data_IF_982058685692
#
_entry.id   IF_982058685692
#
_cell.length_a   1.000
_cell.length_b   1.000
_cell.length_c   1.000
_cell.angle_alpha   90.00
_cell.angle_beta   90.00
_cell.angle_gamma   90.00
#
_symmetry.space_group_name_H-M   'P 1'
#
loop_
_entity.id
_entity.type
_entity.pdbx_description
1 polymer ?
#
# COMPACT_ATOMS: atom_id res chain seq x y z
N UNK A 1 13.75 -13.83 5.98
CA UNK A 1 13.33 -15.75 6.51
C UNK A 1 11.89 -14.97 7.01
N UNK A 2 11.11 -15.66 7.12
CA UNK A 2 9.44 -15.10 7.49
C UNK A 2 9.87 -15.18 8.94
N UNK A 3 9.12 -13.75 9.80
CA UNK A 3 8.76 -13.96 11.06
C UNK A 3 7.69 -13.79 11.74
N UNK A 4 7.38 -14.57 12.95
CA UNK A 4 6.11 -14.25 13.56
C UNK A 4 6.04 -13.02 14.92
N UNK A 5 5.47 -12.16 14.22
CA UNK A 5 5.31 -10.94 15.32
C UNK A 5 4.31 -10.94 16.48
N UNK A 6 4.95 -11.43 17.59
CA UNK A 6 4.58 -11.89 18.81
C UNK A 6 4.50 -10.61 19.79
N UNK A 7 5.04 -9.66 19.41
CA UNK A 7 4.99 -8.11 19.99
C UNK A 7 4.32 -7.10 19.12
N UNK A 8 4.08 -6.16 19.56
CA UNK A 8 4.29 -4.83 19.04
C UNK A 8 5.56 -4.56 18.34
N UNK A 9 5.60 -4.16 16.98
CA UNK A 9 6.70 -3.52 16.13
C UNK A 9 6.88 -2.28 16.89
N UNK A 10 5.70 -1.12 17.16
CA UNK A 10 5.29 0.20 17.31
C UNK A 10 6.04 0.14 19.00
N UNK A 11 5.47 -0.59 19.94
CA UNK A 11 5.84 -0.06 21.26
C UNK A 11 6.95 -1.47 21.78
N UNK A 12 7.04 -2.71 21.13
CA UNK A 12 7.57 -3.43 22.03
C UNK A 12 6.50 -4.43 23.32
N UNK A 13 5.26 -3.73 23.41
CA UNK A 13 4.30 -4.33 24.32
C UNK A 13 3.98 -6.32 23.50
N UNK A 14 3.75 -6.68 24.49
CA UNK A 14 3.30 -8.17 24.31
C UNK A 14 2.16 -8.31 24.45
N UNK A 15 1.26 -7.03 24.47
CA UNK A 15 -0.41 -7.18 24.49
C UNK A 15 -1.03 -6.87 22.95
N UNK A 16 -1.23 -7.94 22.65
CA UNK A 16 -1.63 -7.47 21.10
C UNK A 16 -2.42 -8.68 20.98
N UNK A 17 -3.98 -8.40 20.41
CA UNK A 17 -5.18 -8.79 20.20
C UNK A 17 -5.50 -8.98 19.21
N UNK A 18 -6.64 -10.28 18.66
CA UNK A 18 -6.70 -10.40 17.38
C UNK A 18 -7.89 -9.32 16.98
N UNK A 19 -7.40 -8.60 15.06
CA UNK A 19 -8.60 -7.61 14.59
C UNK A 19 -9.72 -8.68 13.86
N UNK A 20 -8.86 -9.24 12.83
CA UNK A 20 -9.08 -9.89 11.57
C UNK A 20 -8.54 -10.73 10.84
N UNK A 21 -8.73 -11.99 10.92
CA UNK A 21 -8.51 -12.85 10.56
C UNK A 21 -8.52 -13.64 8.91
N UNK A 22 -8.17 -13.32 8.15
CA UNK A 22 -8.38 -13.57 6.65
C UNK A 22 -7.61 -14.69 6.17
N UNK A 23 -7.29 -15.87 7.19
CA UNK A 23 -6.69 -17.08 6.65
C UNK A 23 -5.79 -17.04 6.69
N UNK A 24 -4.95 -17.98 5.36
CA UNK A 24 -3.91 -18.07 4.78
C UNK A 24 -3.85 -17.62 2.93
N UNK A 25 -2.99 -17.24 2.77
CA UNK A 25 -3.06 -16.69 1.15
C UNK A 25 -1.95 -16.57 0.57
N UNK A 26 -1.92 -16.80 -0.93
CA UNK A 26 -0.52 -16.25 -1.82
C UNK A 26 0.04 -15.14 -1.75
N UNK A 27 0.57 -14.72 -1.82
CA UNK A 27 1.23 -13.11 -1.74
C UNK A 27 0.77 -12.05 -2.77
N UNK A 28 0.45 -11.12 -2.79
CA UNK A 28 -0.79 -10.44 -3.69
C UNK A 28 -0.12 -10.13 -5.03
N UNK A 29 0.98 -10.10 -4.88
CA UNK A 29 1.74 -9.79 -6.18
C UNK A 29 2.51 -10.71 -6.86
N UNK A 30 2.52 -12.03 -6.44
CA UNK A 30 2.94 -12.60 -6.97
C UNK A 30 2.30 -13.75 -7.90
N UNK A 31 2.46 -12.69 -9.09
CA UNK A 31 1.47 -13.64 -10.72
C UNK A 31 2.68 -14.58 -11.58
N UNK A 32 2.19 -15.74 -12.23
CA UNK A 32 2.84 -16.46 -12.34
C UNK A 32 1.98 -16.79 -13.75
N UNK A 33 2.96 -17.86 -15.36
CA UNK A 33 3.06 -18.28 -16.32
C UNK A 33 1.90 -19.17 -16.33
N UNK A 34 2.00 -20.08 -15.54
CA UNK A 34 1.77 -21.46 -14.93
C UNK A 34 0.40 -21.63 -14.32
N UNK A 35 -0.12 -22.53 -13.97
CA UNK A 35 -1.45 -23.19 -13.11
C UNK A 35 -0.22 -23.90 -12.00
N UNK A 36 -0.35 -23.58 -10.98
CA UNK A 36 0.36 -23.81 -10.03
C UNK A 36 -0.16 -23.81 -8.65
N UNK A 37 0.57 -24.66 -7.64
CA UNK A 37 0.15 -24.23 -6.33
C UNK A 37 1.05 -23.70 -5.37
N UNK A 38 0.52 -22.29 -4.49
CA UNK A 38 1.42 -21.29 -4.51
C UNK A 38 1.52 -21.72 -2.99
N UNK A 39 2.68 -21.16 -2.23
CA UNK A 39 2.87 -21.24 -0.86
C UNK A 39 1.87 -20.02 -0.30
N UNK A 40 1.11 -20.57 0.28
CA UNK A 40 0.48 -19.54 1.32
C UNK A 40 1.21 -19.08 2.21
N UNK A 41 0.65 -18.10 3.25
CA UNK A 41 1.22 -17.22 4.14
C UNK A 41 -0.30 -16.86 5.10
N UNK A 42 -0.02 -17.13 6.32
CA UNK A 42 -1.35 -16.70 7.31
C UNK A 42 -1.51 -14.89 7.36
N UNK A 43 -2.68 -14.84 6.98
CA UNK A 43 -3.01 -13.24 6.89
C UNK A 43 -3.87 -12.96 7.76
N UNK A 44 -3.12 -12.28 9.20
CA UNK A 44 -4.00 -12.40 10.55
C UNK A 44 -3.62 -10.77 10.50
N UNK A 45 -4.62 -9.83 10.86
CA UNK A 45 -4.44 -8.62 11.61
C UNK A 45 -4.09 -8.73 13.40
N UNK A 46 -3.51 -7.96 13.93
CA UNK A 46 -3.32 -7.63 15.28
C UNK A 46 -3.74 -6.33 15.84
N UNK A 47 -4.01 -6.01 16.79
CA UNK A 47 -3.96 -4.95 17.50
C UNK A 47 -3.24 -4.79 18.98
N UNK A 48 -2.29 -3.68 19.27
CA UNK A 48 -1.90 -3.40 20.20
C UNK A 48 -2.81 -2.65 21.48
N UNK A 49 -2.99 -2.92 22.49
CA UNK A 49 -3.80 -2.55 23.82
C UNK A 49 -2.81 -1.41 24.34
N UNK A 50 -1.35 -1.29 24.24
CA UNK A 50 -0.75 -0.56 25.06
C UNK A 50 -0.65 0.64 24.06
N UNK A 51 -0.53 0.57 22.79
CA UNK A 51 -0.40 1.57 21.63
C UNK A 51 -1.28 1.57 20.55
N UNK A 52 -2.19 0.91 20.72
CA UNK A 52 -3.08 1.38 19.56
C UNK A 52 -2.92 1.18 18.18
N UNK A 53 -1.28 0.52 18.21
CA UNK A 53 -0.92 0.18 16.87
C UNK A 53 -1.45 -1.48 16.00
N UNK A 54 -2.09 -1.25 15.02
CA UNK A 54 -2.00 -2.37 13.75
C UNK A 54 -1.42 -3.01 13.32
N UNK A 55 -0.91 -4.12 13.41
CA UNK A 55 0.24 -4.63 12.76
C UNK A 55 -0.29 -6.38 11.87
N UNK A 56 0.03 -6.92 10.84
CA UNK A 56 0.07 -8.53 10.77
C UNK A 56 0.70 -9.19 11.86
N UNK A 57 0.30 -10.64 11.97
CA UNK A 57 0.90 -11.42 12.75
C UNK A 57 1.95 -12.18 12.11
N UNK A 58 2.46 -12.23 11.11
CA UNK A 58 3.25 -12.71 10.27
C UNK A 58 3.81 -11.84 9.33
N UNK A 59 5.33 -11.71 9.53
CA UNK A 59 6.18 -10.65 8.39
C UNK A 59 6.69 -11.42 7.67
N UNK A 60 6.48 -11.79 5.94
CA UNK A 60 7.09 -12.81 5.02
C UNK A 60 8.97 -11.85 4.68
N UNK A 61 9.21 -13.13 4.58
CA UNK A 61 10.45 -12.75 4.16
C UNK A 61 10.59 -11.24 2.84
N UNK A 62 11.00 -9.85 3.04
CA UNK A 62 11.25 -9.13 2.37
C UNK A 62 11.97 -9.42 1.06
N UNK A 63 12.31 -10.14 0.71
CA UNK A 63 13.48 -10.89 -0.78
C UNK A 63 12.37 -11.58 -1.35
N UNK A 64 11.17 -12.44 -1.08
CA UNK A 64 10.46 -12.46 -1.86
C UNK A 64 9.38 -11.51 -2.13
N UNK A 65 8.93 -10.28 -1.60
CA UNK A 65 7.86 -9.83 -2.12
C UNK A 65 8.74 -8.72 -2.69
N UNK A 66 9.61 -8.22 -2.77
CA UNK A 66 10.32 -6.73 -3.32
C UNK A 66 11.95 -7.09 -4.15
N UNK A 67 12.42 -8.27 -4.45
CA UNK A 67 13.72 -8.33 -4.85
C UNK A 67 13.58 -7.99 -6.17
N UNK A 68 12.04 -8.64 -6.90
CA UNK A 68 11.63 -8.34 -8.13
C UNK A 68 10.54 -7.86 -8.00
N UNK A 69 9.90 -6.51 -8.15
CA UNK A 69 9.12 -6.27 -7.95
C UNK A 69 8.41 -5.37 -9.26
N UNK A 70 6.78 -5.86 -9.45
CA UNK A 70 5.98 -5.60 -10.15
C UNK A 70 5.34 -4.62 -10.65
N UNK A 71 5.28 -3.60 -9.77
CA UNK A 71 4.97 -2.49 -9.38
C UNK A 71 5.60 -1.14 -10.15
N UNK A 72 5.21 -0.72 -11.17
CA UNK A 72 6.06 0.30 -11.21
C UNK A 72 5.74 1.75 -11.24
N UNK A 73 6.04 2.88 -10.58
CA UNK A 73 5.27 4.20 -9.68
C UNK A 73 5.08 5.12 -11.03
N UNK A 74 5.95 5.11 -11.78
CA UNK A 74 6.17 6.18 -12.93
C UNK A 74 5.22 5.72 -14.22
N UNK A 75 3.67 5.14 -13.69
CA UNK A 75 3.33 4.84 -14.82
C UNK A 75 2.03 5.64 -15.05
N UNK A 76 1.24 6.11 -14.22
CA UNK A 76 0.31 7.08 -14.59
C UNK A 76 0.50 8.51 -13.94
N UNK A 77 -0.51 9.47 -15.42
CA UNK A 77 -0.27 10.63 -15.00
C UNK A 77 -0.70 11.53 -13.57
N UNK A 78 -1.61 10.50 -12.94
CA UNK A 78 -1.93 11.14 -11.58
C UNK A 78 -1.04 10.96 -10.99
N UNK A 79 -0.20 10.08 -10.64
CA UNK A 79 0.86 10.02 -9.88
C UNK A 79 2.26 10.97 -10.35
N UNK A 80 2.33 10.99 -11.82
CA UNK A 80 3.09 11.63 -11.99
C UNK A 80 2.87 13.46 -11.03
N UNK A 81 1.94 13.75 -11.14
CA UNK A 81 1.66 15.41 -10.84
C UNK A 81 1.34 15.13 -9.46
N UNK A 82 1.07 14.17 -9.19
CA UNK A 82 1.26 14.30 -7.64
C UNK A 82 2.54 14.28 -6.80
N UNK A 83 3.60 13.74 -7.54
CA UNK A 83 5.18 13.88 -7.28
C UNK A 83 5.03 14.86 -7.78
N UNK A 84 4.98 15.67 -8.64
CA UNK A 84 5.74 17.48 -9.34
C UNK A 84 4.69 18.13 -8.35
N UNK A 85 4.10 18.02 -7.83
CA UNK A 85 2.87 18.56 -6.93
C UNK A 85 4.03 18.52 -5.32
N UNK A 86 4.21 17.51 -4.52
CA UNK A 86 5.25 17.19 -3.79
C UNK A 86 6.34 17.61 -3.63
N UNK A 87 6.88 17.69 -4.86
CA UNK A 87 8.53 18.27 -4.81
C UNK A 87 8.18 19.48 -4.63
N UNK A 88 7.67 20.53 -5.35
CA UNK A 88 6.99 21.85 -5.09
C UNK A 88 6.70 22.27 -3.59
N UNK A 89 5.58 21.37 -3.24
CA UNK A 89 5.45 21.95 -1.43
C UNK A 89 6.89 21.46 -0.64
N UNK A 90 7.85 21.02 -1.22
CA UNK A 90 9.09 20.55 -0.27
C UNK A 90 10.31 21.31 -0.92
N UNK A 91 10.07 21.83 -1.62
CA UNK A 91 11.31 22.93 -2.75
C UNK A 91 11.53 24.16 -0.98
N UNK A 92 12.47 23.56 -0.82
CA UNK A 92 13.11 24.56 0.29
C UNK A 92 14.50 24.77 -0.27
N UNK A 93 15.35 25.41 0.77
CA UNK A 93 16.78 26.04 0.33
C UNK A 93 17.81 24.60 0.51
N UNK A 94 16.60 23.11 0.21
CA UNK A 94 17.27 21.83 0.26
C UNK A 94 18.19 21.66 -0.88
N UNK A 95 19.25 20.83 -0.47
CA UNK A 95 20.39 20.29 -1.71
C UNK A 95 20.14 19.11 -2.30
N UNK A 96 20.40 18.26 -0.90
CA UNK A 96 20.18 16.79 -1.14
C UNK A 96 18.78 16.29 -0.64
N UNK A 97 18.55 15.25 -1.65
CA UNK A 97 16.82 14.56 -1.25
C UNK A 97 17.39 13.20 -1.21
N UNK A 98 16.77 12.12 -0.04
CA UNK A 98 17.16 10.82 -0.37
C UNK A 98 15.41 10.16 -0.60
N UNK A 99 15.43 9.65 -1.47
CA UNK A 99 13.96 8.50 -1.34
C UNK A 99 14.40 7.03 -0.89
N UNK A 100 13.85 6.83 -0.56
CA UNK A 100 13.54 5.05 0.07
C UNK A 100 12.89 4.54 -0.40
N UNK A 101 13.24 3.67 -1.07
CA UNK A 101 12.04 2.35 -1.88
C UNK A 101 11.69 3.25 -3.26
N UNK A 102 13.29 3.92 -3.91
CA UNK A 102 12.99 4.76 -4.96
C UNK A 102 12.00 4.27 -6.08
N UNK A 103 11.88 3.40 -6.38
CA UNK A 103 11.26 2.24 -7.51
C UNK A 103 11.81 2.77 -8.64
N UNK A 104 11.28 3.19 -10.07
CA UNK A 104 12.00 3.76 -11.20
C UNK A 104 12.74 4.52 -10.95
N UNK A 105 12.73 5.89 -9.87
CA UNK A 105 13.17 6.88 -9.68
C UNK A 105 12.25 8.18 -10.29
N UNK A 106 10.72 7.77 -10.47
CA UNK A 106 10.05 8.54 -11.08
C UNK A 106 9.56 9.82 -10.04
N UNK A 107 9.68 9.59 -8.65
CA UNK A 107 9.72 10.69 -7.81
C UNK A 107 10.96 11.70 -7.49
N UNK A 108 11.81 11.29 -7.74
CA UNK A 108 13.39 12.14 -7.77
C UNK A 108 13.34 12.43 -9.35
N UNK A 109 13.17 11.89 -10.36
CA UNK A 109 12.63 12.59 -11.37
C UNK A 109 11.88 14.39 -11.11
N UNK A 110 11.08 14.22 -10.34
CA UNK A 110 10.10 16.01 -10.08
C UNK A 110 11.22 16.63 -8.92
N UNK A 111 11.72 15.90 -8.19
CA UNK A 111 13.26 16.82 -7.35
C UNK A 111 14.02 17.38 -8.54
N UNK A 112 15.03 16.25 -9.14
CA UNK A 112 15.99 16.59 -10.33
C UNK A 112 15.65 17.58 -11.29
N UNK A 113 13.79 18.33 -11.58
CA UNK A 113 13.62 18.95 -12.83
C UNK A 113 13.80 20.67 -11.57
N UNK A 114 13.64 20.09 -9.84
CA UNK A 114 13.72 21.72 -9.58
C UNK A 114 15.57 21.99 -9.00
N UNK A 115 16.56 20.87 -9.13
CA UNK A 115 17.88 21.34 -9.10
C UNK A 115 18.46 20.44 -7.82
N UNK A 116 17.57 19.14 -7.40
CA UNK A 116 18.20 18.96 -6.03
C UNK A 116 19.40 17.75 -6.67
N UNK A 117 20.09 17.49 -5.57
CA UNK A 117 20.93 16.43 -5.83
C UNK A 117 19.92 15.07 -5.54
N UNK A 118 19.86 14.07 -6.08
CA UNK A 118 18.90 13.24 -6.06
C UNK A 118 19.73 11.89 -5.41
N UNK A 119 19.37 11.25 -4.26
CA UNK A 119 19.80 10.19 -3.83
C UNK A 119 18.53 9.06 -3.68
N UNK A 120 18.55 7.61 -4.27
CA UNK A 120 17.41 6.71 -4.15
C UNK A 120 18.14 5.12 -3.41
N UNK A 121 17.95 4.65 -2.45
CA UNK A 121 17.84 3.52 -2.14
C UNK A 121 16.24 2.19 -2.64
N UNK A 122 16.68 1.13 -3.21
CA UNK A 122 15.58 0.51 -3.51
C UNK A 122 16.40 -1.48 -4.03
N UNK A 123 15.72 -2.31 -3.05
CA UNK A 123 15.71 -3.57 -3.71
C UNK A 123 15.61 -3.99 -4.84
N UNK A 124 14.62 -3.68 -5.81
CA UNK A 124 13.99 -4.48 -6.93
C UNK A 124 15.58 -3.93 -7.74
N UNK A 125 16.04 -5.32 -8.05
CA UNK A 125 17.02 -5.60 -9.20
C UNK A 125 16.37 -5.01 -10.32
N UNK A 126 15.22 -5.42 -10.65
CA UNK A 126 14.67 -5.57 -12.02
C UNK A 126 14.11 -3.58 -12.45
N UNK A 127 14.24 -2.94 -11.20
CA UNK A 127 14.45 -1.09 -11.74
C UNK A 127 14.97 -0.78 -11.62
N UNK A 128 16.20 -1.11 -10.42
CA UNK A 128 17.78 -0.21 -10.97
C UNK A 128 18.24 0.00 -11.95
N UNK A 129 18.30 -0.48 -12.81
CA UNK A 129 18.70 0.05 -14.21
C UNK A 129 17.94 0.95 -15.03
N UNK A 130 16.61 1.45 -14.65
CA UNK A 130 15.35 2.55 -14.81
C UNK A 130 15.77 3.40 -14.50
N UNK A 131 15.82 3.35 -12.87
CA UNK A 131 16.28 4.38 -12.20
C UNK A 131 17.83 4.71 -12.02
N UNK A 132 18.62 4.44 -12.40
CA UNK A 132 19.82 4.79 -12.47
C UNK A 132 19.96 5.49 -13.74
N UNK A 133 19.70 4.57 -15.00
CA UNK A 133 19.66 5.70 -16.35
C UNK A 133 18.79 6.97 -16.74
N UNK A 134 18.30 7.07 -15.40
CA UNK A 134 17.81 8.87 -15.07
C UNK A 134 18.49 9.58 -14.20
N UNK A 135 19.74 8.64 -14.12
CA UNK A 135 20.94 10.05 -13.77
C UNK A 135 21.01 10.05 -12.25
N UNK A 136 20.00 9.48 -11.13
CA UNK A 136 19.77 9.56 -10.06
C UNK A 136 21.21 8.60 -9.38
N UNK A 137 21.49 9.02 -7.93
CA UNK A 137 22.69 8.15 -7.24
C UNK A 137 22.27 6.85 -6.62
N UNK A 138 21.47 5.76 -7.39
CA UNK A 138 20.70 4.85 -6.42
C UNK A 138 21.98 3.65 -5.80
N UNK A 139 21.48 3.26 -4.56
CA UNK A 139 21.65 2.07 -3.90
C UNK A 139 20.71 0.70 -4.28
N UNK A 140 21.18 -0.35 -5.08
CA UNK A 140 20.24 -1.15 -4.91
C UNK A 140 20.66 -2.50 -3.79
N UNK A 141 19.73 -1.66 -2.41
CA UNK A 141 19.83 -2.98 -1.80
C UNK A 141 18.07 -2.13 -0.87
N UNK A 142 18.30 -2.88 0.92
CA UNK A 142 17.25 -3.00 1.41
C UNK A 142 17.86 -1.49 2.47
N UNK A 143 16.86 -0.36 2.66
CA UNK A 143 16.91 0.23 3.43
C UNK A 143 17.81 0.03 4.68
N UNK A 144 19.00 0.42 5.45
CA UNK A 144 19.69 -0.20 6.71
C UNK A 144 20.70 0.59 6.99
N UNK A 145 21.54 0.84 8.31
CA UNK A 145 22.19 1.49 8.86
C UNK A 145 23.74 1.60 7.86
N UNK A 146 23.95 0.27 7.30
CA UNK A 146 25.28 0.20 6.67
C UNK A 146 25.12 0.74 5.26
N UNK A 147 23.94 0.54 4.19
CA UNK A 147 23.61 1.49 3.85
C UNK A 147 23.33 3.42 3.65
N UNK A 148 23.24 3.60 4.76
CA UNK A 148 23.06 5.11 5.33
C UNK A 148 24.14 5.72 5.25
N UNK A 149 25.16 5.06 6.48
CA UNK A 149 26.76 5.11 6.31
C UNK A 149 27.45 5.58 5.32
N UNK A 150 27.01 5.48 3.92
CA UNK A 150 27.61 5.38 2.91
C UNK A 150 27.25 6.84 1.74
N UNK A 151 26.13 7.12 2.68
CA UNK A 151 25.33 8.28 2.08
C UNK A 151 25.42 9.92 2.98
N UNK A 152 25.42 10.95 1.98
CA UNK A 152 25.86 12.00 2.58
C UNK A 152 24.79 12.53 3.72
N UNK A 153 24.71 13.46 4.44
CA UNK A 153 24.28 13.98 5.18
C UNK A 153 22.53 15.02 4.20
N UNK A 154 21.16 14.29 4.22
CA UNK A 154 20.63 15.00 3.47
C UNK A 154 19.82 15.96 4.30
N UNK A 155 19.05 17.06 3.19
CA UNK A 155 18.33 17.98 3.83
C UNK A 155 16.63 17.45 3.81
N UNK A 156 16.18 16.53 2.52
CA UNK A 156 15.60 16.20 3.06
C UNK A 156 14.96 14.46 2.55
N UNK A 157 14.63 13.63 3.38
CA UNK A 157 14.54 12.03 3.40
C UNK A 157 12.76 11.64 2.93
N UNK A 158 12.81 10.83 2.01
CA UNK A 158 10.96 11.27 1.54
C UNK A 158 11.32 9.23 2.11
N UNK A 159 10.33 8.81 2.36
CA UNK A 159 9.59 7.76 2.62
C UNK A 159 8.29 6.96 2.23
N UNK A 160 7.68 7.11 0.98
CA UNK A 160 6.10 6.89 0.53
C UNK A 160 6.03 5.57 0.35
N UNK A 161 5.19 4.66 0.91
CA UNK A 161 4.62 3.54 0.80
C UNK A 161 5.46 2.62 0.64
N UNK A 162 6.06 2.69 2.54
CA UNK A 162 7.74 1.84 2.32
C UNK A 162 7.85 1.41 3.58
N UNK A 163 7.65 2.67 4.89
CA UNK A 163 7.56 2.49 6.51
C UNK A 163 6.55 1.29 6.74
N UNK A 164 5.42 1.42 5.82
CA UNK A 164 4.61 0.28 6.29
C UNK A 164 4.87 -1.36 6.13
N UNK A 165 5.88 -1.50 4.96
CA UNK A 165 6.49 -2.34 4.40
C UNK A 165 7.17 -3.26 5.22
N UNK A 166 8.07 -2.39 6.47
CA UNK A 166 9.14 -3.12 7.20
C UNK A 166 8.99 -4.01 8.20
N UNK A 167 8.95 -4.85 8.88
CA UNK A 167 8.98 -5.02 10.16
C UNK A 167 9.98 -4.87 11.43
N UNK A 168 10.85 -4.03 11.28
CA UNK A 168 12.16 -4.09 11.55
C UNK A 168 12.38 -2.27 11.44
N UNK A 169 11.14 -1.51 12.34
CA UNK A 169 11.29 -0.30 12.39
C UNK A 169 12.34 -0.02 13.31
N UNK A 170 12.86 -0.12 13.92
CA UNK A 170 14.07 0.10 15.00
C UNK A 170 15.22 0.57 13.82
N UNK A 171 15.61 -0.41 12.76
CA UNK A 171 17.07 -0.65 11.76
C UNK A 171 16.35 0.67 10.77
N UNK A 172 14.83 0.54 10.36
CA UNK A 172 14.57 1.97 9.61
C UNK A 172 14.78 2.91 10.21
N UNK A 173 14.54 3.54 11.07
CA UNK A 173 14.47 5.09 11.59
C UNK A 173 15.77 5.16 12.27
N UNK A 174 16.74 4.39 12.78
CA UNK A 174 17.99 4.43 13.20
C UNK A 174 19.34 4.82 11.73
N UNK A 175 18.46 4.44 10.43
CA UNK A 175 19.24 4.31 9.20
C UNK A 175 18.76 5.84 8.94
N UNK A 176 17.34 6.24 9.01
CA UNK A 176 17.15 7.72 8.65
C UNK A 176 18.07 8.34 9.51
N UNK A 177 18.02 8.54 11.22
CA UNK A 177 18.98 9.16 11.68
C UNK A 177 21.00 9.46 11.42
N UNK A 178 20.89 8.54 11.44
CA UNK A 178 22.47 8.19 10.72
C UNK A 178 22.47 9.19 9.22
N UNK A 179 21.81 9.88 8.36
CA UNK A 179 21.69 10.29 7.60
C UNK A 179 20.98 11.72 7.80
N UNK A 180 20.36 12.26 8.77
CA UNK A 180 19.60 13.79 9.42
C UNK A 180 20.88 14.36 9.63
N UNK A 181 20.69 15.38 9.56
CA UNK A 181 21.20 16.78 10.24
C UNK A 181 19.84 17.76 10.60
N UNK A 182 20.45 18.41 11.81
CA UNK A 182 19.26 19.42 12.75
C UNK A 182 17.97 19.70 11.87
N UNK A 183 18.65 20.38 10.60
CA UNK A 183 17.79 20.96 9.66
C UNK A 183 16.75 19.70 8.63
N UNK A 184 17.19 18.67 8.99
CA UNK A 184 16.75 17.17 8.07
C UNK A 184 14.92 17.54 8.17
N UNK A 185 14.22 17.23 7.44
CA UNK A 185 12.98 16.91 7.66
C UNK A 185 12.78 15.40 6.59
N UNK A 186 12.00 14.30 7.27
CA UNK A 186 11.86 13.43 6.81
C UNK A 186 10.21 13.08 6.91
N UNK A 187 9.92 12.88 5.56
CA UNK A 187 8.25 12.95 5.32
C UNK A 187 8.18 11.38 5.12
N UNK A 188 7.34 10.65 6.08
CA UNK A 188 6.99 9.45 5.67
C UNK A 188 5.71 9.11 5.40
N UNK A 189 5.23 8.56 4.02
CA UNK A 189 3.43 8.71 3.50
C UNK A 189 3.60 6.68 4.05
N UNK A 190 1.81 6.49 4.34
CA UNK A 190 1.58 5.15 4.43
C UNK A 190 -0.41 5.37 4.20
N UNK A 191 -0.14 4.66 3.09
CA UNK A 191 -1.68 4.43 2.02
C UNK A 191 -2.96 3.87 3.06
N UNK A 192 -3.05 3.93 4.24
CA UNK A 192 -3.89 3.59 5.46
C UNK A 192 -4.59 4.43 6.06
N UNK A 193 -4.91 5.70 5.83
CA UNK A 193 -5.14 6.49 6.72
C UNK A 193 -6.64 6.45 6.97
N UNK A 194 -7.93 5.84 6.64
CA UNK A 194 -8.96 5.86 6.49
C UNK A 194 -9.67 4.10 6.68
N UNK A 195 -8.49 3.71 6.11
CA UNK A 195 -9.13 1.96 6.41
C UNK A 195 -9.91 1.68 7.46
N UNK A 196 -10.13 1.64 7.99
CA UNK A 196 -10.88 1.30 9.90
C UNK A 196 -12.43 1.81 9.29
N UNK A 197 -12.04 3.38 8.78
CA UNK A 197 -13.35 3.91 9.03
C UNK A 197 -14.41 3.74 7.69
N UNK A 198 -13.55 3.15 6.79
CA UNK A 198 -14.27 3.13 5.09
C UNK A 198 -14.14 1.50 5.04
N UNK A 199 -13.88 0.82 5.72
CA UNK A 199 -13.97 -0.94 5.97
C UNK A 199 -13.08 -1.40 4.97
N UNK A 200 -12.03 -0.90 4.41
CA UNK A 200 -10.87 -1.05 3.72
C UNK A 200 -10.08 -2.07 3.60
N UNK A 201 -10.42 -2.99 4.51
CA UNK A 201 -10.02 -4.87 4.94
C UNK A 201 -9.20 -4.78 3.94
N UNK A 202 -9.68 -4.87 2.30
CA UNK A 202 -8.77 -5.48 0.98
C UNK A 202 -7.48 -5.01 1.12
N UNK A 203 -7.06 -3.51 2.16
CA UNK A 203 -5.75 -3.15 2.02
C UNK A 203 -4.56 -4.09 2.86
N UNK A 204 -5.14 -5.05 3.58
CA UNK A 204 -4.39 -6.11 4.07
C UNK A 204 -4.53 -6.92 3.40
N UNK A 205 -2.89 -7.14 3.30
CA UNK A 205 -1.86 -8.34 2.49
C UNK A 205 -0.57 -7.89 2.98
N UNK A 206 0.02 -9.02 2.58
CA UNK A 206 1.92 -9.39 3.22
C UNK A 206 2.44 -8.41 3.48
N UNK A 207 2.27 -7.63 1.86
CA UNK A 207 3.42 -6.32 1.33
C UNK A 207 3.33 -4.80 3.28
N UNK A 208 1.85 -5.07 3.38
CA UNK A 208 1.76 -4.37 4.83
C UNK A 208 1.56 -4.74 6.05
N UNK A 209 2.98 -4.61 6.50
CA UNK A 209 2.94 -5.02 7.75
C UNK A 209 2.20 -4.05 8.98
N UNK A 210 2.30 -2.67 8.34
CA UNK A 210 1.96 -2.31 9.72
C UNK A 210 0.88 -1.17 8.81
N UNK A 211 -0.41 -0.63 9.78
CA UNK A 211 -1.07 0.16 9.72
C UNK A 211 -1.16 1.57 10.94
N UNK A 212 -0.32 2.45 10.20
CA UNK A 212 -0.14 3.30 11.10
C UNK A 212 -1.35 4.87 11.62
N UNK A 213 -1.92 4.60 12.73
CA UNK A 213 -2.19 6.13 13.12
C UNK A 213 -1.38 7.07 13.58
N UNK A 214 -1.93 7.89 13.76
CA UNK A 214 -1.25 9.47 14.13
C UNK A 214 -0.90 8.97 15.77
N UNK A 215 -1.16 8.55 16.53
CA UNK A 215 -0.94 8.07 17.87
C UNK A 215 0.11 7.06 18.17
N UNK A 216 -0.12 6.40 16.97
CA UNK A 216 1.30 4.98 16.89
C UNK A 216 2.18 5.61 16.49
N UNK A 217 2.20 6.45 14.63
CA UNK A 217 3.77 7.07 14.93
C UNK A 217 3.89 7.74 15.71
N UNK A 218 3.43 8.63 16.82
CA UNK A 218 4.09 9.23 17.65
C UNK A 218 5.09 8.50 18.60
N UNK A 219 4.42 6.92 19.04
CA UNK A 219 4.94 6.21 19.85
C UNK A 219 6.45 5.11 19.16
N UNK A 220 6.28 5.45 17.90
CA UNK A 220 7.10 5.03 17.58
C UNK A 220 8.52 5.83 17.67
N UNK A 221 8.20 6.73 16.64
CA UNK A 221 9.22 7.85 16.80
C UNK A 221 9.56 8.61 18.37
N UNK A 222 8.97 8.48 19.17
CA UNK A 222 9.47 8.66 20.72
C UNK A 222 10.46 7.91 20.90
N UNK A 223 10.76 6.73 21.04
CA UNK A 223 11.75 5.70 21.34
C UNK A 223 13.24 6.17 20.08
N UNK A 224 12.70 6.89 19.29
CA UNK A 224 14.34 6.94 18.51
C UNK A 224 14.79 8.67 19.08
N UNK A 225 13.79 9.34 19.75
CA UNK A 225 14.50 10.56 19.92
C UNK A 225 13.57 11.45 18.60
N UNK A 226 12.29 10.81 18.12
CA UNK A 226 12.08 11.99 16.58
C UNK A 226 10.81 12.16 17.19
N UNK A 227 10.55 13.62 16.54
CA UNK A 227 9.14 14.27 17.15
C UNK A 227 8.57 14.49 15.46
N UNK A 228 6.96 13.89 15.92
CA UNK A 228 6.05 14.56 14.53
C UNK A 228 5.85 15.60 14.57
N UNK A 229 5.87 16.03 13.75
CA UNK A 229 5.58 17.63 13.81
C UNK A 229 4.21 18.27 12.41
N UNK A 230 4.39 17.76 11.88
CA UNK A 230 2.66 17.67 11.19
C UNK A 230 2.06 16.18 10.90
N UNK A 231 1.04 15.99 10.61
CA UNK A 231 0.58 15.29 9.68
C UNK A 231 -1.19 15.79 8.95
N UNK A 232 -1.27 14.70 7.97
CA UNK A 232 -2.57 15.67 6.87
C UNK A 232 -2.24 14.08 6.19
N UNK A 233 -3.79 14.58 5.29
CA UNK A 233 -3.52 12.86 4.17
C UNK A 233 -4.11 14.47 3.08
N UNK A 234 -3.27 13.00 1.82
CA UNK A 234 -3.18 12.98 0.88
C UNK A 234 -4.61 12.33 0.52
N UNK A 235 -5.65 12.15 -1.53
CA UNK A 235 -5.93 11.00 -1.81
C UNK A 235 -5.09 9.94 -2.92
N UNK A 236 -3.99 10.15 -2.73
CA UNK A 236 -3.37 9.28 -3.41
C UNK A 236 -3.57 7.83 -3.00
N UNK A 237 -3.30 6.81 -3.17
CA UNK A 237 -3.39 5.28 -3.13
C UNK A 237 -5.17 5.24 -2.03
N UNK A 238 -6.13 6.38 -2.42
CA UNK A 238 -7.49 5.82 -1.46
C UNK A 238 -6.84 6.43 -0.05
N UNK A 239 -6.58 7.58 0.04
CA UNK A 239 -6.14 7.88 1.34
C UNK A 239 -4.98 8.02 2.15
N UNK A 240 -3.44 8.54 1.47
CA UNK A 240 -3.04 8.18 2.87
C UNK A 240 -2.94 9.35 3.54
N UNK A 241 -2.16 8.94 4.88
CA UNK A 241 -1.38 9.68 5.74
C UNK A 241 -0.13 10.33 5.29
N UNK A 242 0.14 11.80 5.27
CA UNK A 242 2.06 12.11 5.35
C UNK A 242 1.76 12.76 6.65
N UNK A 243 3.06 11.87 7.09
CA UNK A 243 3.23 12.75 8.45
C UNK A 243 5.09 13.14 8.15
N UNK A 244 5.60 14.76 8.56
CA UNK A 244 6.68 15.15 8.69
C UNK A 244 7.12 15.31 10.35
N UNK A 245 8.54 14.56 9.97
CA UNK A 245 9.26 14.37 10.95
C UNK A 245 10.83 15.03 11.28
N UNK A 246 11.10 15.23 12.32
CA UNK A 246 12.85 16.01 12.71
C UNK A 246 12.88 15.38 13.92
N UNK A 247 14.29 16.05 14.18
CA UNK A 247 15.00 15.97 15.63
C UNK A 247 14.50 16.63 16.62
N UNK A 248 13.52 18.06 16.29
CA UNK A 248 13.36 18.65 16.85
C UNK A 248 12.18 19.05 17.09
N UNK A 249 10.99 19.11 18.18
CA UNK A 249 9.89 19.41 18.37
C UNK A 249 9.43 20.81 17.97
N UNK A 250 8.55 20.43 16.69
CA UNK A 250 8.01 22.05 16.19
C UNK A 250 6.45 21.52 15.83
N UNK A 251 6.01 20.50 16.67
CA UNK A 251 4.76 19.99 16.65
C UNK A 251 3.92 21.03 16.32
N UNK A 252 3.00 20.92 15.22
CA UNK A 252 1.92 22.51 14.98
C UNK A 252 0.40 21.59 15.43
N UNK A 253 -0.69 22.08 15.13
CA UNK A 253 -2.20 21.60 16.26
C UNK A 253 -3.11 20.93 15.37
N UNK A 254 -2.72 20.31 13.75
CA UNK A 254 -3.00 19.53 13.14
C UNK A 254 -2.42 18.10 13.90
N UNK A 255 -1.76 17.55 14.30
CA UNK A 255 -1.38 16.68 15.65
C UNK A 255 -2.38 16.43 16.30
N UNK A 256 -2.18 17.53 17.14
CA UNK A 256 -3.20 17.28 18.07
C UNK A 256 -4.97 16.82 17.65
N UNK A 257 -5.51 17.67 16.13
CA UNK A 257 -6.19 17.61 15.80
C UNK A 257 -6.25 15.74 15.12
N UNK A 258 -6.12 15.63 14.76
CA UNK A 258 -5.54 13.95 14.24
C UNK A 258 -5.72 12.95 15.63
N UNK A 259 -4.81 13.72 16.28
CA UNK A 259 -4.93 12.81 17.57
C UNK A 259 -6.43 12.54 18.61
N UNK A 260 -6.75 13.92 18.09
CA UNK A 260 -8.32 13.93 18.99
C UNK A 260 -9.53 13.32 18.12
N UNK A 261 -9.14 13.33 16.64
CA UNK A 261 -10.37 12.69 15.43
C UNK A 261 -10.04 11.21 15.78
N UNK A 262 -8.81 10.37 16.28
CA UNK A 262 -8.35 9.24 15.87
C UNK A 262 -9.01 8.55 17.46
N UNK A 263 -8.79 9.43 18.31
CA UNK A 263 -9.34 8.54 19.95
C UNK A 263 -10.31 7.40 20.20
N UNK A 264 -11.48 7.56 19.31
CA UNK A 264 -12.57 6.69 19.17
C UNK A 264 -12.14 5.47 18.88
N UNK A 265 -11.02 5.10 17.91
CA UNK A 265 -10.33 4.29 17.61
C UNK A 265 -10.01 3.09 18.29
N UNK A 266 -9.38 3.68 19.90
CA UNK A 266 -8.61 3.36 20.77
C UNK A 266 -9.39 2.69 21.71
N UNK A 267 -10.16 1.54 20.98
CA UNK A 267 -11.01 0.57 21.99
C UNK A 267 -10.97 -1.13 21.03
N UNK A 268 -11.62 -1.86 22.06
CA UNK A 268 -11.73 -3.33 21.24
C UNK A 268 -12.96 -3.17 20.43
N UNK A 269 -13.79 -2.61 21.04
CA UNK A 269 -15.44 -2.75 20.46
C UNK A 269 -15.34 -2.22 19.14
N UNK A 270 -14.36 -1.10 18.66
CA UNK A 270 -14.32 -0.35 17.40
C UNK A 270 -13.58 -1.57 16.54
N UNK A 271 -12.72 -2.45 16.78
CA UNK A 271 -12.04 -3.46 15.95
C UNK A 271 -13.13 -4.58 15.90
N UNK A 272 -13.81 -5.43 16.32
CA UNK A 272 -14.91 -5.78 16.79
C UNK A 272 -15.56 -5.31 15.30
N UNK A 273 -16.36 -4.19 15.36
CA UNK A 273 -17.08 -3.76 14.49
C UNK A 273 -16.70 -3.83 13.35
N UNK A 274 -15.19 -3.33 12.83
CA UNK A 274 -14.84 -3.67 11.51
C UNK A 274 -14.47 -5.06 11.68
N UNK A 275 -14.39 -5.80 12.21
CA UNK A 275 -14.27 -7.18 11.73
C UNK A 275 -15.41 -7.61 11.37
N UNK A 276 -16.75 -7.23 11.62
CA UNK A 276 -17.80 -8.02 11.32
C UNK A 276 -18.79 -7.04 10.33
N UNK A 277 -18.06 -5.93 10.03
CA UNK A 277 -18.31 -5.62 8.72
C UNK A 277 -17.62 -6.03 7.47
N UNK A 278 -16.40 -6.19 7.69
CA UNK A 278 -15.31 -6.79 6.59
C UNK A 278 -15.48 -8.46 6.44
N UNK A 279 -16.11 -8.82 6.91
CA UNK A 279 -16.91 -10.43 6.79
C UNK A 279 -18.20 -10.25 6.31
N UNK A 280 -18.33 -9.50 6.83
CA UNK A 280 -20.30 -8.73 6.24
C UNK A 280 -19.73 -8.96 4.78
N UNK A 281 -19.19 -7.75 4.26
CA UNK A 281 -19.03 -7.61 3.10
C UNK A 281 -18.38 -8.74 2.08
N UNK A 282 -17.57 -9.39 2.54
CA UNK A 282 -16.85 -10.78 2.12
C UNK A 282 -18.16 -11.51 1.86
N UNK A 283 -19.26 -12.05 2.70
CA UNK A 283 -20.24 -12.87 2.67
C UNK A 283 -21.27 -12.71 1.83
N UNK A 284 -21.72 -11.36 1.73
CA UNK A 284 -22.78 -10.52 0.77
C UNK A 284 -22.37 -10.52 -0.75
N UNK A 285 -20.82 -10.20 -1.00
CA UNK A 285 -20.09 -10.58 -2.42
C UNK A 285 -20.32 -12.08 -2.53
N UNK A 286 -19.62 -12.93 -1.74
CA UNK A 286 -19.49 -14.25 -2.20
C UNK A 286 -21.03 -14.45 -2.21
N UNK A 287 -21.94 -14.39 -2.01
CA UNK A 287 -23.74 -14.88 -1.91
C UNK A 287 -24.38 -14.52 -3.34
N UNK A 288 -24.04 -12.82 -3.08
CA UNK A 288 -24.58 -12.22 -4.75
C UNK A 288 -24.16 -12.82 -5.69
N UNK A 289 -22.57 -13.04 -6.18
CA UNK A 289 -22.14 -13.57 -7.02
C UNK A 289 -22.48 -15.30 -7.36
N UNK A 290 -22.68 -15.82 -5.93
CA UNK A 290 -23.11 -17.48 -6.52
C UNK A 290 -24.44 -17.55 -7.30
N UNK A 291 -25.60 -16.47 -6.35
CA UNK A 291 -27.02 -16.59 -7.48
C UNK A 291 -27.01 -16.14 -8.15
N UNK A 292 -25.82 -15.51 -9.25
CA UNK A 292 -25.82 -15.02 -10.53
C UNK A 292 -25.46 -16.38 -11.68
N UNK A 293 -26.28 -16.40 -12.59
CA UNK A 293 -25.88 -17.52 -13.80
C UNK A 293 -25.69 -16.53 -15.00
N UNK A 294 -24.54 -15.34 -14.40
CA UNK A 294 -23.99 -14.73 -15.56
C UNK A 294 -22.38 -15.01 -15.15
N UNK A 295 -21.83 -14.67 -16.19
CA UNK A 295 -20.30 -14.66 -16.80
C UNK A 295 -19.09 -13.30 -15.69
N UNK A 296 -18.79 -13.64 -14.65
CA UNK A 296 -18.28 -12.71 -13.55
C UNK A 296 -16.68 -12.61 -13.98
N UNK A 297 -16.44 -11.39 -14.20
CA UNK A 297 -15.07 -10.81 -14.45
C UNK A 297 -14.50 -9.63 -13.48
N UNK A 298 -13.04 -9.92 -12.95
CA UNK A 298 -12.58 -8.43 -12.26
C UNK A 298 -12.04 -7.75 -13.38
N UNK A 299 -11.88 -6.64 -13.30
CA UNK A 299 -11.68 -5.13 -13.99
C UNK A 299 -10.30 -4.54 -12.75
N UNK A 300 -8.62 -4.27 -12.94
CA UNK A 300 -7.58 -4.17 -12.32
C UNK A 300 -7.47 -5.37 -11.25
N UNK A 301 -6.26 -5.95 -11.59
CA UNK A 301 -5.44 -7.27 -11.11
C UNK A 301 -4.59 -6.40 -9.51
N UNK A 302 -5.17 -5.76 -9.27
CA UNK A 302 -4.67 -5.17 -8.06
C UNK A 302 -4.65 -5.78 -6.56
N UNK A 303 -3.29 -5.48 -6.12
CA UNK A 303 -3.18 -6.66 -4.59
C UNK A 303 -4.42 -6.68 -3.55
N UNK A 304 -5.06 -5.38 -3.59
CA UNK A 304 -6.15 -5.48 -2.71
C UNK A 304 -7.55 -6.34 -3.16
N UNK A 305 -7.33 -6.24 -4.93
CA UNK A 305 -8.67 -7.56 -5.28
C UNK A 305 -7.65 -8.72 -4.88
N UNK A 306 -6.61 -9.51 -4.87
CA UNK A 306 -6.36 -10.36 -4.77
C UNK A 306 -6.75 -10.90 -3.31
N UNK A 307 -6.57 -9.75 -2.38
CA UNK A 307 -7.25 -10.03 -0.85
C UNK A 307 -8.22 -10.45 -0.78
N UNK A 308 -9.41 -10.07 -1.59
CA UNK A 308 -10.82 -9.99 -1.27
C UNK A 308 -11.14 -11.45 -2.14
N UNK A 309 -10.43 -11.24 -3.33
CA UNK A 309 -10.61 -13.11 -4.05
C UNK A 309 -10.37 -14.45 -3.26
N UNK A 310 -9.12 -13.78 -2.54
CA UNK A 310 -8.63 -15.25 -1.75
C UNK A 310 -9.48 -15.22 0.07
N UNK A 311 -9.57 -14.61 0.28
CA UNK A 311 -10.06 -14.30 1.42
C UNK A 311 -11.46 -14.73 1.17
N UNK A 312 -12.83 -14.26 0.30
CA UNK A 312 -13.64 -14.87 -0.16
C UNK A 312 -14.18 -16.09 -0.62
N UNK A 313 -13.15 -16.45 -1.51
CA UNK A 313 -13.02 -17.66 -2.41
C UNK A 313 -13.68 -17.33 -3.37
N UNK A 314 -13.31 -16.57 -3.91
CA UNK A 314 -14.24 -16.13 -5.16
C UNK A 314 -13.70 -16.21 -6.38
N UNK A 315 -14.49 -16.99 -7.05
CA UNK A 315 -14.39 -17.48 -8.91
C UNK A 315 -15.18 -16.30 -9.51
N UNK A 316 -13.78 -16.13 -10.46
CA UNK A 316 -14.35 -15.19 -11.80
C UNK A 316 -14.04 -15.85 -12.92
N UNK A 317 -14.08 -15.62 -13.84
CA UNK A 317 -13.80 -16.54 -15.60
C UNK A 317 -12.72 -15.35 -15.89
N UNK A 318 -12.34 -14.47 -15.60
CA UNK A 318 -11.00 -13.95 -15.83
C UNK A 318 -10.83 -12.38 -15.10
N UNK A 319 -10.14 -11.88 -15.35
CA UNK A 319 -9.71 -10.58 -14.39
C UNK A 319 -9.10 -9.79 -16.05
N UNK A 320 -9.30 -8.52 -15.87
CA UNK A 320 -9.02 -7.37 -17.05
C UNK A 320 -8.29 -6.62 -16.27
N UNK A 321 -6.41 -6.43 -16.95
CA UNK A 321 -5.28 -5.35 -16.40
C UNK A 321 -5.13 -4.86 -17.47
N UNK A 322 -4.58 -3.69 -17.47
CA UNK A 322 -3.92 -2.19 -18.37
C UNK A 322 -2.54 -2.86 -18.43
N UNK A 323 -1.77 -3.04 -17.56
CA UNK A 323 -0.91 -3.40 -17.14
C UNK A 323 0.13 -4.53 -17.97
N UNK A 324 0.73 -4.56 -19.11
CA UNK A 324 0.90 -5.58 -19.97
C UNK A 324 2.00 -6.20 -19.52
N UNK A 325 2.63 -6.07 -18.35
CA UNK A 325 3.53 -6.80 -16.93
C UNK A 325 2.65 -8.14 -16.45
N UNK A 326 1.35 -7.66 -16.46
CA UNK A 326 0.42 -8.80 -15.72
C UNK A 326 -0.62 -9.57 -17.19
N UNK A 327 -0.78 -9.13 -18.38
CA UNK A 327 -1.17 -9.51 -18.85
C UNK A 327 -1.03 -10.72 -19.56
N UNK A 328 -1.68 -12.13 -19.64
CA UNK A 328 -0.83 -13.33 -19.65
C UNK A 328 -0.43 -14.31 -18.49
N UNK A 329 -0.57 -13.92 -17.22
CA UNK A 329 -0.57 -14.05 -16.36
C UNK A 329 -1.23 -14.99 -15.69
N UNK A 330 -1.54 -15.53 -14.34
CA UNK A 330 -2.62 -16.20 -13.59
C UNK A 330 -2.37 -15.53 -11.99
N UNK A 331 -3.56 -14.75 -11.83
CA UNK A 331 -3.67 -14.03 -10.35
C UNK A 331 -3.38 -15.62 -8.97
N UNK A 332 -2.64 -14.53 -8.33
CA UNK A 332 -1.72 -15.47 -7.00
C UNK A 332 -3.42 -16.22 -6.19
N UNK A 333 -3.05 -17.50 -5.93
CA UNK A 333 -3.99 -18.33 -4.94
C UNK A 333 -4.87 -18.98 -5.81
N UNK A 334 -5.42 -18.08 -6.59
CA UNK A 334 -7.00 -18.18 -7.22
C UNK A 334 -6.53 -18.92 -8.70
N UNK A 335 -5.55 -18.71 -9.13
CA UNK A 335 -5.50 -19.27 -10.57
C UNK A 335 -6.24 -18.22 -11.48
N UNK A 336 -7.03 -17.43 -11.45
CA UNK A 336 -7.50 -16.63 -12.61
C UNK A 336 -6.98 -16.44 -13.47
N UNK A 337 -7.00 -16.38 -14.61
CA UNK A 337 -6.14 -15.50 -15.92
C UNK A 337 -6.55 -13.88 -15.88
N UNK A 338 -5.39 -13.59 -16.12
CA UNK A 338 -5.32 -11.81 -16.24
C UNK A 338 -5.30 -11.50 -17.98
N UNK A 339 -6.70 -10.85 -18.45
CA UNK A 339 -6.18 -10.94 -20.19
C UNK A 339 -6.69 -9.22 -20.40
N UNK A 340 -6.27 -8.80 -21.75
CA UNK A 340 -5.72 -7.35 -21.94
C UNK A 340 -7.43 -7.14 -22.12
N UNK A 341 -7.77 -5.35 -22.19
CA UNK A 341 -9.39 -4.80 -22.22
C UNK A 341 -9.88 -5.04 -23.48
N UNK A 342 -9.15 -6.00 -24.56
CA UNK A 342 -9.46 -6.19 -25.98
C UNK A 342 -10.58 -7.48 -25.44
N UNK A 343 -10.41 -8.46 -24.84
CA UNK A 343 -11.08 -9.21 -24.67
C UNK A 343 -12.51 -9.36 -23.91
N UNK A 344 -12.97 -7.64 -23.76
CA UNK A 344 -14.24 -7.40 -23.13
C UNK A 344 -15.50 -6.99 -24.31
N UNK A 345 -14.94 -7.53 -25.88
CA UNK A 345 -15.73 -7.07 -26.89
C UNK A 345 -16.85 -8.07 -27.41
N UNK A 346 -16.68 -9.21 -27.16
CA UNK A 346 -17.38 -10.74 -27.70
C UNK A 346 -18.22 -11.57 -26.31
N UNK A 347 -18.12 -10.80 -25.21
CA UNK A 347 -19.29 -11.58 -24.40
C UNK A 347 -20.75 -10.68 -24.48
N UNK A 348 -21.88 -11.72 -24.10
CA UNK A 348 -23.09 -11.20 -24.04
C UNK A 348 -23.05 -9.78 -23.17
N UNK A 349 -24.21 -10.51 -21.56
CA UNK A 349 -24.10 -9.62 -20.45
C UNK A 349 -22.89 -9.95 -19.18
N UNK A 350 -22.18 -9.29 -18.69
CA UNK A 350 -21.43 -9.38 -18.26
C UNK A 350 -22.01 -8.83 -16.52
N UNK A 351 -21.10 -9.49 -15.66
CA UNK A 351 -21.11 -9.05 -13.84
C UNK A 351 -19.82 -8.51 -13.80
N UNK A 352 -19.50 -7.43 -13.66
CA UNK A 352 -18.01 -6.36 -13.74
C UNK A 352 -17.63 -6.69 -11.45
N UNK A 353 -16.78 -6.59 -11.53
CA UNK A 353 -15.95 -6.46 -10.57
C UNK A 353 -15.13 -5.32 -10.41
N UNK A 354 -14.98 -4.34 -10.19
CA UNK A 354 -13.70 -3.43 -10.21
C UNK A 354 -12.77 -3.65 -9.15
N UNK A 355 -11.50 -4.58 -9.16
CA UNK A 355 -11.17 -4.73 -8.15
C UNK A 355 -10.14 -3.71 -7.53
N UNK A 356 -9.88 -3.01 -8.58
CA UNK A 356 -9.06 -1.52 -7.99
C UNK A 356 -10.31 -0.85 -8.03
N UNK A 357 -10.95 -1.40 -6.72
CA UNK A 357 -12.37 0.11 -6.47
C UNK A 357 -12.28 1.87 -6.43
N UNK A 358 -11.13 2.06 -6.23
CA UNK A 358 -10.37 3.36 -6.21
C UNK A 358 -10.57 4.43 -7.35
N UNK A 359 -10.25 3.42 -8.77
CA UNK A 359 -10.53 4.00 -9.98
C UNK A 359 -11.88 3.70 -10.51
N UNK A 360 -13.06 3.29 -9.70
CA UNK A 360 -14.24 2.98 -10.18
C UNK A 360 -14.70 3.67 -11.51
N UNK A 361 -14.88 4.96 -11.20
CA UNK A 361 -15.11 5.90 -12.57
C UNK A 361 -14.41 5.89 -14.00
N UNK A 362 -13.21 5.75 -13.55
CA UNK A 362 -12.18 5.67 -14.62
C UNK A 362 -12.52 4.22 -15.64
N UNK A 363 -12.59 2.84 -14.98
CA UNK A 363 -12.99 1.74 -15.07
C UNK A 363 -14.35 1.78 -15.90
N UNK A 364 -15.48 2.07 -14.96
CA UNK A 364 -17.16 2.08 -15.26
C UNK A 364 -16.67 3.05 -17.24
N UNK A 365 -16.44 4.37 -17.12
CA UNK A 365 -16.38 4.92 -18.39
C UNK A 365 -15.71 4.39 -19.24
N UNK A 366 -14.53 3.79 -19.06
CA UNK A 366 -13.79 2.46 -20.20
C UNK A 366 -14.58 1.56 -20.53
N UNK A 367 -15.21 0.72 -20.11
CA UNK A 367 -16.24 -0.21 -20.24
C UNK A 367 -17.39 0.06 -21.13
N UNK A 368 -17.75 1.16 -20.61
CA UNK A 368 -19.02 2.07 -21.59
C UNK A 368 -18.87 1.80 -22.76
N UNK A 369 -17.45 3.35 -22.89
CA UNK A 369 -17.14 2.69 -23.98
C UNK A 369 -16.97 1.48 -25.23
N UNK A 370 -16.28 0.93 -24.38
CA UNK A 370 -15.89 -0.62 -25.49
C UNK A 370 -17.09 -1.42 -25.58
N UNK A 371 -18.12 -1.27 -24.62
CA UNK A 371 -19.61 -2.19 -24.95
C UNK A 371 -21.06 -0.85 -24.62
N UNK A 372 -21.06 -0.30 -25.54
CA UNK A 372 -21.90 0.89 -25.20
C UNK A 372 -23.40 0.12 -24.80
N UNK A 373 -23.77 -0.90 -25.52
CA UNK A 373 -24.97 -1.44 -25.64
C UNK A 373 -25.39 -2.86 -25.00
N UNK A 374 -24.31 -3.43 -24.31
CA UNK A 374 -24.71 -4.36 -23.37
C UNK A 374 -25.08 -3.79 -22.03
N UNK A 375 -26.25 -4.44 -21.44
CA UNK A 375 -26.73 -4.25 -20.29
C UNK A 375 -25.80 -4.88 -18.86
N UNK A 376 -24.20 -4.78 -19.22
CA UNK A 376 -23.52 -5.01 -17.64
C UNK A 376 -23.75 -4.55 -16.64
N UNK A 377 -23.20 -5.23 -15.57
CA UNK A 377 -23.61 -5.29 -13.90
C UNK A 377 -22.62 -5.38 -13.75
N UNK A 378 -22.47 -3.78 -12.72
CA UNK A 378 -21.27 -3.71 -12.33
C UNK A 378 -21.52 -3.56 -11.00
N UNK A 379 -20.46 -4.39 -10.07
CA UNK A 379 -20.46 -4.89 -8.27
C UNK A 379 -19.27 -3.87 -7.98
N UNK A 380 -19.78 -3.08 -6.96
CA UNK A 380 -18.89 -2.74 -5.63
C UNK A 380 -19.32 -3.07 -4.67
N UNK A 381 -18.08 -3.71 -4.02
CA UNK A 381 -18.06 -4.55 -3.17
C UNK A 381 -17.95 -3.64 -1.88
N UNK A 382 -17.20 -2.85 -1.99
CA UNK A 382 -16.65 -1.55 -0.55
C UNK A 382 -17.53 -0.32 -0.95
N UNK A 383 -17.58 0.57 0.20
CA UNK A 383 -17.77 -0.13 1.49
C UNK A 383 -18.43 -1.00 1.98
N UNK A 384 -19.58 -0.82 0.70
CA UNK A 384 -21.11 -1.96 0.93
C UNK A 384 -21.32 -2.36 -0.47
N UNK A 385 -22.14 -3.41 -0.17
CA UNK A 385 -22.52 -4.10 -1.59
C UNK A 385 -23.06 -3.35 -2.39
N UNK A 386 -22.71 -2.78 -3.48
CA UNK A 386 -23.76 -2.08 -4.58
C UNK A 386 -23.79 -2.84 -6.02
N UNK A 387 -24.97 -2.72 -6.26
CA UNK A 387 -25.26 -3.31 -7.62
C UNK A 387 -25.38 -2.49 -8.32
N UNK A 388 -25.09 -2.03 -9.57
CA UNK A 388 -24.90 -0.90 -10.54
C UNK A 388 -25.28 -1.55 -11.85
N UNK A 389 -26.73 -1.09 -12.30
CA UNK A 389 -27.09 -1.77 -13.98
C UNK A 389 -26.92 -0.78 -15.19
#
# INVERSE_FOLDING_TARGET
MNKQLTTCICCGSKNLFPILDLGNQALANNFHKNLETETEYELKLLGCESCWHTQLSLSVDPNLLFKNYIYVSGTTSTLKNYFDEFAISYRTHSINVLDIACNDGSQLDSFKKLGFNTYGVDPAHNLHPISTSKGHKIVCDFWNVGVAKELPKMDLIIAQNVFAHTSDLEVFLTACKEVMKPSTLLVIQTSQADMFLNNEFDTIYHEHISFFSTNSMINVLKRFGLFLNNVYKTPIHGNSYVFEISLNDYSNNNVQEFLNNEKYRYNRQFYKDYEQKALKCLNDLQNYLKSQNVKKIGYGAAAKGMTVLNAGKIKLDYIIDDNPLKQNLFCPGTNIPVVPSHNLTNDDKLIIIPLAWNFFDEIYKKVKILRPNNNDIFVKYFPTLEIIS
#
